data_IF_856221899904
#
_entry.id   IF_856221899904
#
_cell.length_a   1.000
_cell.length_b   1.000
_cell.length_c   1.000
_cell.angle_alpha   90.00
_cell.angle_beta   90.00
_cell.angle_gamma   90.00
#
_symmetry.space_group_name_H-M   'P 1'
#
loop_
_entity.id
_entity.type
_entity.pdbx_description
1 polymer ?
#
# COMPACT_ATOMS: atom_id res chain seq x y z
N UNK A 1 -56.48 -22.18 -61.31
CA UNK A 1 -56.39 -21.70 -60.04
C UNK A 1 -55.52 -21.50 -59.35
N UNK A 2 -55.08 -20.46 -59.39
CA UNK A 2 -53.69 -20.04 -58.80
C UNK A 2 -53.89 -19.78 -56.88
N UNK A 3 -52.71 -20.30 -56.21
CA UNK A 3 -52.61 -19.92 -55.46
C UNK A 3 -51.02 -19.41 -54.83
N UNK A 4 -51.05 -18.06 -54.46
CA UNK A 4 -50.27 -17.64 -54.64
C UNK A 4 -49.58 -17.84 -52.86
N UNK A 5 -48.48 -18.39 -52.65
CA UNK A 5 -47.99 -18.46 -51.14
C UNK A 5 -47.03 -17.49 -51.14
N UNK A 6 -47.29 -16.20 -50.11
CA UNK A 6 -46.41 -14.54 -49.51
C UNK A 6 -45.59 -15.88 -48.53
N UNK A 7 -44.41 -15.95 -48.95
CA UNK A 7 -43.56 -16.16 -47.86
C UNK A 7 -42.39 -15.02 -48.25
N UNK A 8 -42.54 -13.60 -47.09
CA UNK A 8 -41.86 -12.74 -47.35
C UNK A 8 -41.84 -11.99 -46.09
N UNK A 9 -41.73 -12.16 -44.71
CA UNK A 9 -41.28 -11.47 -43.55
C UNK A 9 -40.41 -11.98 -42.43
N UNK A 10 -39.73 -12.90 -42.62
CA UNK A 10 -38.63 -13.29 -41.60
C UNK A 10 -37.32 -13.31 -41.30
N UNK A 11 -36.81 -12.67 -42.18
CA UNK A 11 -35.27 -12.43 -42.79
C UNK A 11 -34.90 -11.18 -42.40
N UNK A 12 -35.51 -10.33 -42.69
CA UNK A 12 -35.39 -9.08 -41.88
C UNK A 12 -35.50 -8.80 -40.41
N UNK A 13 -36.23 -9.24 -39.72
CA UNK A 13 -36.63 -9.04 -38.23
C UNK A 13 -35.32 -9.79 -37.97
N UNK A 14 -34.37 -10.93 -37.97
CA UNK A 14 -33.73 -12.09 -37.59
C UNK A 14 -32.38 -11.31 -37.78
N UNK A 15 -32.05 -10.26 -38.67
CA UNK A 15 -30.47 -9.80 -39.43
C UNK A 15 -30.52 -8.53 -38.44
N UNK A 16 -31.72 -7.96 -38.05
CA UNK A 16 -31.99 -6.87 -37.31
C UNK A 16 -31.43 -7.12 -35.70
N UNK A 17 -31.93 -8.05 -35.17
CA UNK A 17 -31.95 -8.21 -33.88
C UNK A 17 -30.50 -9.15 -33.58
N UNK A 18 -30.25 -9.45 -35.10
CA UNK A 18 -28.03 -9.99 -34.61
C UNK A 18 -27.38 -8.76 -34.81
N UNK A 19 -27.51 -7.75 -35.17
CA UNK A 19 -26.93 -6.66 -35.23
C UNK A 19 -26.98 -5.72 -34.22
N UNK A 20 -28.49 -5.74 -33.15
CA UNK A 20 -28.42 -5.20 -32.19
C UNK A 20 -27.59 -5.75 -30.86
N UNK A 21 -27.64 -7.36 -30.94
CA UNK A 21 -26.98 -7.90 -30.26
C UNK A 21 -25.45 -7.95 -30.33
N UNK A 22 -24.91 -8.10 -31.66
CA UNK A 22 -23.80 -7.64 -31.84
C UNK A 22 -23.18 -6.54 -31.39
N UNK A 23 -24.27 -5.63 -31.40
CA UNK A 23 -24.12 -3.80 -30.80
C UNK A 23 -23.79 -3.88 -29.46
N UNK A 24 -24.67 -5.38 -28.54
CA UNK A 24 -24.96 -4.73 -27.47
C UNK A 24 -23.45 -5.87 -26.78
N UNK A 25 -22.81 -6.57 -27.56
CA UNK A 25 -21.83 -7.22 -26.85
C UNK A 25 -20.58 -6.62 -27.39
N UNK A 26 -20.51 -5.88 -28.30
CA UNK A 26 -19.41 -4.70 -28.36
C UNK A 26 -19.09 -3.79 -27.28
N UNK A 27 -20.20 -3.16 -26.73
CA UNK A 27 -21.01 -2.18 -25.74
C UNK A 27 -20.89 -2.91 -24.40
N UNK A 28 -20.29 -3.87 -24.03
CA UNK A 28 -20.42 -4.49 -22.76
C UNK A 28 -18.75 -5.39 -23.37
N UNK A 29 -18.05 -4.81 -24.08
CA UNK A 29 -16.48 -5.35 -23.69
C UNK A 29 -15.49 -4.34 -23.83
N UNK A 30 -14.74 -4.41 -22.94
CA UNK A 30 -13.83 -3.09 -22.67
C UNK A 30 -13.82 -2.18 -21.25
N UNK A 31 -14.00 -2.62 -20.16
CA UNK A 31 -13.74 -1.70 -19.16
C UNK A 31 -12.06 -2.17 -18.91
N UNK A 32 -11.34 -1.46 -20.21
CA UNK A 32 -9.87 -1.41 -20.04
C UNK A 32 -9.46 -0.63 -18.61
N UNK A 33 -9.45 -1.43 -17.42
CA UNK A 33 -8.63 -0.73 -16.27
C UNK A 33 -7.27 -0.43 -16.71
N UNK A 34 -7.11 0.94 -17.34
CA UNK A 34 -5.83 1.33 -17.28
C UNK A 34 -5.54 1.15 -16.21
N UNK A 35 -4.09 0.68 -16.10
CA UNK A 35 -2.90 0.74 -14.85
C UNK A 35 -3.24 1.94 -14.71
N UNK A 36 -2.69 1.95 -13.22
CA UNK A 36 -2.73 3.40 -12.18
C UNK A 36 -1.44 4.19 -13.03
N UNK A 37 -1.62 5.55 -13.41
CA UNK A 37 0.04 6.41 -14.01
C UNK A 37 0.14 6.39 -12.36
N UNK A 38 1.84 5.99 -12.51
CA UNK A 38 2.43 5.76 -10.82
C UNK A 38 2.99 7.36 -10.83
N UNK A 39 3.03 8.01 -9.54
CA UNK A 39 3.78 9.47 -9.83
C UNK A 39 4.35 9.43 -7.87
N UNK A 40 5.67 9.72 -8.13
CA UNK A 40 6.15 10.17 -7.05
C UNK A 40 5.58 9.99 -5.52
N UNK A 41 6.16 9.17 -5.00
CA UNK A 41 5.39 8.90 -3.42
C UNK A 41 4.07 8.43 -3.27
N UNK A 42 4.00 7.65 -4.64
CA UNK A 42 2.55 6.00 -4.96
C UNK A 42 3.35 4.92 -3.70
N UNK A 43 2.63 4.63 -2.89
CA UNK A 43 2.42 3.16 -2.28
C UNK A 43 2.41 1.85 -3.30
N UNK A 44 3.12 1.14 -3.19
CA UNK A 44 2.87 -0.16 -3.87
C UNK A 44 2.83 -1.25 -3.13
N UNK A 45 1.42 -2.03 -2.77
CA UNK A 45 1.25 -2.40 -2.03
C UNK A 45 1.45 -4.35 -2.44
N UNK A 46 1.94 -4.76 -2.42
CA UNK A 46 1.92 -6.39 -2.67
C UNK A 46 1.18 -7.59 -2.35
N UNK A 47 -0.05 -7.64 -2.79
CA UNK A 47 -1.26 -8.52 -2.28
C UNK A 47 -0.61 -10.04 -2.85
N UNK A 48 -0.78 -10.53 -1.94
CA UNK A 48 -0.14 -11.86 -2.01
C UNK A 48 -1.43 -12.91 -1.98
N UNK A 49 -1.75 -13.63 -3.20
CA UNK A 49 -3.14 -14.62 -3.61
C UNK A 49 -3.18 -15.92 -2.31
N UNK A 50 -1.83 -15.95 -2.18
CA UNK A 50 -1.88 -17.11 -1.70
C UNK A 50 -1.98 -17.61 0.34
N UNK A 51 -1.45 -16.36 0.40
CA UNK A 51 -1.14 -15.69 1.79
C UNK A 51 -0.10 -16.66 2.12
N UNK A 52 0.18 -15.60 3.57
CA UNK A 52 1.90 -16.28 4.51
C UNK A 52 1.00 -15.84 6.05
N UNK A 53 2.84 -15.95 6.67
CA UNK A 53 2.82 -15.57 7.98
C UNK A 53 2.13 -14.02 8.58
N UNK A 54 2.63 -13.20 7.36
CA UNK A 54 2.15 -11.85 7.08
C UNK A 54 0.55 -11.80 7.29
N UNK A 55 0.32 -12.19 6.09
CA UNK A 55 -1.55 -12.20 5.91
C UNK A 55 -2.18 -12.65 7.73
N UNK A 56 -1.76 -13.54 7.53
CA UNK A 56 -2.38 -14.41 8.73
C UNK A 56 -2.96 -13.84 9.93
N UNK A 57 -2.00 -12.12 9.99
CA UNK A 57 -2.48 -11.68 10.89
C UNK A 57 -2.74 -10.42 10.82
N UNK A 58 -2.54 -9.82 9.42
CA UNK A 58 -3.02 -8.64 8.60
C UNK A 58 -4.34 -8.89 7.83
N UNK A 59 -4.50 -7.70 7.80
CA UNK A 59 -5.85 -7.67 6.87
C UNK A 59 -5.52 -6.65 6.06
N UNK A 60 -5.93 -6.27 4.72
CA UNK A 60 -5.90 -4.96 3.82
C UNK A 60 -7.11 -4.22 3.45
N UNK A 61 -7.21 -3.73 2.29
CA UNK A 61 -8.54 -2.98 2.01
C UNK A 61 -8.90 -4.08 1.40
N UNK A 62 -10.53 -3.80 1.21
CA UNK A 62 -11.22 -5.50 0.97
C UNK A 62 -10.88 -6.72 1.35
N UNK A 63 -10.45 -6.55 2.38
CA UNK A 63 -10.13 -8.45 2.61
C UNK A 63 -9.08 -8.48 1.92
N UNK A 64 -8.07 -8.03 1.62
CA UNK A 64 -6.85 -8.53 0.29
C UNK A 64 -5.63 -8.98 1.78
N UNK A 65 -5.14 -10.02 1.36
CA UNK A 65 -3.59 -9.90 2.01
C UNK A 65 -2.81 -9.50 1.71
N UNK A 66 -2.17 -8.39 2.54
CA UNK A 66 -0.96 -7.82 2.05
C UNK A 66 -0.02 -7.71 2.69
N UNK A 67 1.19 -8.31 2.34
CA UNK A 67 2.32 -9.07 2.94
C UNK A 67 3.45 -7.40 2.95
N UNK A 68 3.52 -6.80 1.80
CA UNK A 68 4.61 -6.47 1.60
C UNK A 68 3.77 -4.38 1.14
N UNK A 69 4.79 -3.46 1.34
CA UNK A 69 4.97 -1.90 0.54
C UNK A 69 5.82 -1.29 0.51
N UNK A 70 6.12 -0.97 -0.74
CA UNK A 70 6.90 0.40 -0.94
C UNK A 70 6.65 1.47 -1.58
N UNK A 71 7.37 2.29 -1.47
CA UNK A 71 7.25 3.85 -2.10
C UNK A 71 7.75 3.95 -3.19
N UNK A 72 7.22 4.16 -4.52
CA UNK A 72 7.47 4.31 -5.81
C UNK A 72 8.32 5.71 -6.33
N UNK A 73 9.65 5.96 -7.01
CA UNK A 73 10.45 7.43 -7.04
C UNK A 73 10.90 7.17 -8.01
N UNK A 74 10.75 7.87 -8.85
CA UNK A 74 11.74 8.10 -10.17
C UNK A 74 12.22 7.28 -11.15
N UNK A 75 11.08 6.04 -10.63
CA UNK A 75 11.22 4.91 -11.78
C UNK A 75 11.93 3.72 -11.23
N UNK A 76 12.27 4.48 -9.60
CA UNK A 76 12.65 2.64 -8.67
C UNK A 76 11.80 2.92 -7.77
N UNK A 77 11.94 2.13 -7.20
CA UNK A 77 11.49 1.72 -5.90
C UNK A 77 12.16 1.39 -4.69
N UNK A 78 11.68 2.02 -3.50
CA UNK A 78 12.13 2.36 -2.50
C UNK A 78 11.91 1.20 -1.30
N UNK A 79 12.35 0.26 -1.17
CA UNK A 79 11.59 -0.68 0.27
C UNK A 79 12.51 -1.37 1.27
N UNK A 80 12.01 -1.74 2.17
CA UNK A 80 12.70 -2.56 2.98
C UNK A 80 12.51 -3.77 3.06
N UNK A 81 13.71 -4.72 3.05
CA UNK A 81 13.51 -6.48 2.38
C UNK A 81 14.37 -7.17 3.28
N UNK A 82 14.09 -8.28 3.41
CA UNK A 82 14.83 -9.48 4.51
C UNK A 82 15.91 -9.14 3.93
N UNK A 83 16.68 -9.81 2.97
CA UNK A 83 18.06 -10.03 2.52
C UNK A 83 19.20 -8.87 2.65
N UNK A 84 18.37 -7.91 2.49
CA UNK A 84 19.05 -6.34 2.16
C UNK A 84 18.76 -5.20 2.90
N UNK A 85 17.96 -4.76 3.55
CA UNK A 85 17.35 -4.02 4.34
C UNK A 85 16.53 -3.09 3.44
N UNK A 86 16.60 -1.66 3.68
CA UNK A 86 16.65 -0.56 2.75
C UNK A 86 17.66 -0.46 1.65
N UNK A 87 16.55 -0.51 0.48
CA UNK A 87 16.92 -0.76 -0.91
C UNK A 87 16.68 0.41 -1.83
N UNK A 88 16.85 0.46 -2.40
CA UNK A 88 16.65 1.62 -3.75
C UNK A 88 16.91 0.70 -5.34
N UNK A 89 15.93 0.42 -6.30
CA UNK A 89 16.12 -0.46 -7.08
C UNK A 89 14.68 -0.46 -8.42
N UNK A 90 15.31 -0.62 -9.83
CA UNK A 90 14.38 -0.01 -10.75
C UNK A 90 12.49 -0.57 -10.55
N UNK A 91 11.68 -0.40 -11.13
CA UNK A 91 10.46 -0.90 -11.06
C UNK A 91 10.29 -2.13 -11.36
N UNK A 92 11.48 -2.39 -12.67
CA UNK A 92 11.34 -3.75 -13.46
C UNK A 92 11.96 -4.68 -12.17
N UNK A 93 12.66 -3.95 -11.59
CA UNK A 93 13.43 -5.51 -10.59
C UNK A 93 12.48 -5.57 -9.35
N UNK A 94 11.99 -4.67 -9.13
CA UNK A 94 10.86 -5.01 -8.08
C UNK A 94 9.89 -5.79 -8.43
N UNK A 95 9.08 -5.32 -9.90
CA UNK A 95 7.88 -6.28 -10.77
C UNK A 95 8.63 -8.20 -11.02
N UNK A 96 10.08 -7.88 -11.15
CA UNK A 96 10.47 -9.15 -11.77
C UNK A 96 10.71 -10.37 -10.60
N UNK A 97 10.69 -9.73 -9.62
CA UNK A 97 10.59 -10.91 -8.02
C UNK A 97 9.78 -10.93 -7.13
N UNK A 98 8.27 -10.25 -8.18
CA UNK A 98 7.45 -11.34 -7.41
C UNK A 98 6.67 -12.43 -8.26
N UNK A 99 5.74 -13.01 -7.33
CA UNK A 99 5.45 -14.31 -7.20
C UNK A 99 4.51 -14.44 -8.63
N UNK A 100 3.94 -15.68 -9.28
CA UNK A 100 3.06 -15.50 -10.30
C UNK A 100 1.50 -15.26 -9.22
N UNK A 101 1.52 -15.31 -8.20
CA UNK A 101 0.53 -15.57 -7.20
C UNK A 101 0.38 -13.63 -6.43
N UNK A 102 1.49 -13.21 -6.62
CA UNK A 102 1.28 -11.51 -5.91
C UNK A 102 0.98 -10.82 -7.33
N UNK A 103 0.32 -9.81 -6.48
CA UNK A 103 -0.17 -8.42 -7.48
C UNK A 103 0.29 -7.45 -7.03
N UNK A 104 0.38 -6.27 -7.86
CA UNK A 104 0.52 -4.68 -7.01
C UNK A 104 -0.59 -4.23 -7.27
N UNK A 105 -1.13 -3.55 -5.76
CA UNK A 105 -2.43 -2.35 -5.93
C UNK A 105 -1.65 -1.20 -5.37
N UNK A 106 -1.67 -0.24 -6.09
CA UNK A 106 -1.21 1.14 -6.01
C UNK A 106 -1.98 1.67 -4.87
N UNK A 107 -1.39 2.76 -4.18
CA UNK A 107 -2.40 3.46 -3.22
C UNK A 107 -1.60 5.17 -3.36
N UNK A 108 -2.21 6.12 -3.45
CA UNK A 108 -1.40 7.23 -3.36
C UNK A 108 -2.32 8.32 -1.82
N UNK A 109 -1.14 9.02 -1.33
CA UNK A 109 -1.84 9.79 -0.27
C UNK A 109 -1.91 11.30 -1.10
N UNK A 110 -3.06 11.87 -0.63
CA UNK A 110 -3.58 13.05 -1.10
C UNK A 110 -2.80 14.37 -0.01
N UNK A 111 -2.21 15.31 -0.21
CA UNK A 111 -1.29 16.46 0.58
C UNK A 111 -0.05 15.94 1.45
N UNK A 112 0.39 15.08 0.06
CA UNK A 112 1.81 14.11 0.93
C UNK A 112 2.69 15.37 0.20
N UNK A 113 4.19 15.50 0.91
CA UNK A 113 5.04 16.46 0.49
C UNK A 113 5.96 15.70 0.33
N UNK A 114 5.53 15.13 -1.39
CA UNK A 114 6.48 14.16 -2.24
C UNK A 114 7.72 14.16 -1.85
N UNK A 115 8.52 15.15 -2.15
CA UNK A 115 9.99 15.68 -2.32
C UNK A 115 10.58 14.82 -0.94
N UNK A 116 10.27 16.11 0.28
CA UNK A 116 10.45 15.28 1.01
C UNK A 116 10.36 13.78 2.47
N UNK A 117 9.11 13.48 1.45
CA UNK A 117 8.94 12.23 1.77
C UNK A 117 9.70 11.00 1.50
N UNK A 118 10.22 11.27 -0.56
CA UNK A 118 10.89 10.16 -0.88
C UNK A 118 12.45 10.81 -0.31
N UNK A 119 12.78 12.43 0.21
CA UNK A 119 14.17 12.11 0.64
C UNK A 119 14.21 11.54 1.87
N UNK A 120 12.87 11.55 2.64
CA UNK A 120 13.19 10.92 3.90
C UNK A 120 13.56 9.20 3.83
N UNK A 121 12.74 8.60 2.77
CA UNK A 121 13.01 7.41 2.59
C UNK A 121 14.22 6.99 1.99
N UNK A 122 15.13 7.99 1.51
CA UNK A 122 16.40 7.37 0.86
C UNK A 122 17.60 7.83 1.97
N UNK A 123 17.11 8.26 2.75
CA UNK A 123 17.72 8.81 4.24
C UNK A 123 18.02 7.58 5.19
N UNK A 124 17.45 6.20 4.73
CA UNK A 124 16.84 5.40 5.58
C UNK A 124 17.99 4.03 4.90
N UNK A 125 17.91 4.39 3.20
CA UNK A 125 19.05 3.40 2.98
C UNK A 125 20.37 3.17 3.19
N UNK A 126 19.76 1.46 3.75
CA UNK A 126 21.01 0.43 4.00
C UNK A 126 21.15 0.24 5.58
N UNK A 127 19.61 1.06 5.51
CA UNK A 127 19.20 0.19 7.37
C UNK A 127 19.23 -1.04 7.42
N UNK A 128 19.69 -2.03 8.17
CA UNK A 128 19.13 -3.15 8.51
C UNK A 128 17.87 -3.61 8.09
N UNK A 129 16.81 -4.64 7.77
CA UNK A 129 15.94 -4.90 7.95
C UNK A 129 15.35 -5.78 9.47
N UNK A 130 14.07 -5.04 9.84
CA UNK A 130 14.11 -5.66 11.15
C UNK A 130 12.58 -7.12 10.97
N UNK A 131 13.24 -7.97 11.30
CA UNK A 131 12.86 -9.13 11.20
C UNK A 131 11.93 -9.49 12.06
N UNK A 132 11.83 -8.93 13.40
CA UNK A 132 11.37 -8.98 14.63
C UNK A 132 10.84 -7.68 14.96
N UNK A 133 10.15 -7.05 14.38
CA UNK A 133 9.36 -6.29 14.15
C UNK A 133 9.18 -5.53 15.93
N UNK A 134 10.04 -4.89 16.26
CA UNK A 134 10.51 -3.99 17.47
C UNK A 134 10.77 -2.86 17.64
N UNK A 135 9.93 -2.07 18.44
CA UNK A 135 10.55 -0.41 18.20
C UNK A 135 11.74 -0.36 18.37
N UNK A 136 12.65 0.71 17.47
CA UNK A 136 13.56 0.69 17.71
C UNK A 136 14.01 1.72 16.23
N UNK A 137 15.34 2.36 16.50
CA UNK A 137 15.60 2.53 15.06
C UNK A 137 17.36 2.12 14.03
N UNK A 138 17.33 1.07 14.97
CA UNK A 138 18.45 0.38 14.15
C UNK A 138 18.19 -0.56 12.85
N UNK A 139 17.30 -1.25 12.86
CA UNK A 139 16.52 -2.10 11.48
C UNK A 139 15.32 -1.37 10.77
N UNK A 140 14.75 -1.48 9.79
CA UNK A 140 13.28 -0.67 9.69
C UNK A 140 12.49 -2.14 8.80
N UNK A 141 11.56 -2.56 8.83
CA UNK A 141 10.58 -3.22 7.94
C UNK A 141 10.13 -2.11 7.12
N UNK A 142 9.08 -3.06 5.88
CA UNK A 142 8.30 -2.10 5.26
C UNK A 142 7.87 -1.08 5.38
N UNK A 143 6.23 -1.62 6.43
CA UNK A 143 5.10 -0.64 6.39
C UNK A 143 6.11 0.99 7.38
N UNK A 144 7.23 0.49 8.45
CA UNK A 144 7.47 1.12 9.18
C UNK A 144 8.55 2.39 8.35
N UNK A 145 9.22 1.80 7.03
CA UNK A 145 9.88 2.61 6.64
C UNK A 145 8.87 3.80 5.80
N UNK A 146 7.85 3.48 5.47
CA UNK A 146 6.77 4.53 5.09
C UNK A 146 6.47 5.64 6.14
N UNK A 147 5.65 5.12 7.00
CA UNK A 147 5.55 5.61 8.35
C UNK A 147 6.45 6.48 8.96
N UNK A 148 7.75 5.91 8.68
CA UNK A 148 8.83 7.13 9.05
C UNK A 148 9.38 8.46 8.07
N UNK A 149 9.17 7.77 6.36
CA UNK A 149 9.21 9.04 5.71
C UNK A 149 8.54 9.71 5.29
N UNK A 150 7.25 9.51 5.71
CA UNK A 150 5.87 10.22 4.75
C UNK A 150 5.51 11.40 6.12
N UNK A 151 5.71 12.46 5.20
CA UNK A 151 5.55 14.17 6.03
C UNK A 151 4.06 14.75 4.84
N UNK A 152 3.33 15.24 5.39
CA UNK A 152 2.59 16.21 4.77
C UNK A 152 2.75 17.14 4.63
N UNK A 153 2.39 17.63 3.37
CA UNK A 153 2.86 19.39 3.20
C UNK A 153 2.06 20.58 3.61
N UNK A 154 2.78 21.48 4.13
CA UNK A 154 2.91 22.90 5.12
C UNK A 154 3.37 22.11 6.54
N UNK A 155 3.78 20.67 6.70
CA UNK A 155 4.53 20.54 8.09
C UNK A 155 5.54 21.39 8.07
N UNK A 156 6.34 21.39 6.76
CA UNK A 156 8.24 22.05 7.08
C UNK A 156 7.81 23.51 7.09
N UNK A 157 6.23 24.12 6.85
CA UNK A 157 6.27 25.49 7.06
C UNK A 157 6.46 25.99 8.57
N UNK A 158 5.87 25.29 9.30
CA UNK A 158 5.20 25.12 10.57
C UNK A 158 6.68 25.23 11.96
N UNK A 159 7.55 24.32 11.27
CA UNK A 159 8.78 23.98 11.90
C UNK A 159 9.93 24.86 11.20
N UNK A 160 10.04 25.40 10.33
CA UNK A 160 10.71 26.73 9.75
C UNK A 160 10.34 28.28 10.42
N UNK A 161 8.91 28.26 10.24
CA UNK A 161 8.28 29.25 10.68
C UNK A 161 8.78 29.96 13.11
N UNK A 162 8.72 28.33 13.18
CA UNK A 162 9.17 28.10 14.34
C UNK A 162 10.58 28.74 14.82
N UNK A 163 11.41 28.23 14.19
CA UNK A 163 12.81 28.39 14.08
C UNK A 163 12.95 29.67 13.92
N UNK A 164 12.72 30.40 13.01
CA UNK A 164 12.89 31.68 12.39
C UNK A 164 12.18 32.72 13.36
N UNK A 165 10.90 32.42 14.51
CA UNK A 165 11.11 32.95 15.56
C UNK A 165 11.48 33.12 16.76
N UNK A 166 12.90 33.40 16.77
CA UNK A 166 13.56 33.05 18.23
C UNK A 166 13.59 34.44 18.91
N UNK A 167 12.03 34.54 19.41
CA UNK A 167 12.14 34.90 20.19
C UNK A 167 12.46 34.87 21.79
N UNK A 168 13.30 35.34 22.51
CA UNK A 168 13.64 34.69 24.24
C UNK A 168 12.27 35.19 24.87
N UNK A 169 11.82 34.14 25.61
CA UNK A 169 10.69 34.62 26.55
C UNK A 169 10.15 33.63 27.64
N UNK A 170 11.26 33.67 28.08
CA UNK A 170 10.92 32.78 29.45
C UNK A 170 9.37 32.60 29.93
N UNK A 171 8.55 32.61 29.69
CA UNK A 171 7.77 31.98 30.53
C UNK A 171 7.01 30.81 30.78
N UNK A 172 6.36 30.28 31.22
CA UNK A 172 6.39 28.83 31.71
C UNK A 172 4.38 28.54 31.57
N UNK A 173 4.24 28.20 30.78
CA UNK A 173 3.05 27.68 30.37
C UNK A 173 2.75 26.24 29.93
N UNK A 174 2.75 25.01 29.64
CA UNK A 174 2.35 24.16 29.63
C UNK A 174 2.04 23.98 27.85
N UNK A 175 2.98 24.02 27.07
CA UNK A 175 3.06 24.10 26.13
C UNK A 175 2.81 22.43 25.67
N UNK A 176 1.45 21.59 24.90
CA UNK A 176 1.42 20.69 23.98
C UNK A 176 1.96 20.82 23.26
N UNK A 177 3.17 20.25 23.06
CA UNK A 177 4.11 19.74 21.81
C UNK A 177 3.64 19.24 21.06
N UNK A 178 2.79 20.53 20.29
CA UNK A 178 1.98 19.36 18.99
C UNK A 178 3.03 18.87 17.71
N UNK A 179 3.33 17.31 18.62
CA UNK A 179 4.09 16.83 17.60
C UNK A 179 3.65 16.47 16.09
N UNK A 180 3.68 17.07 15.24
CA UNK A 180 4.00 17.03 13.95
C UNK A 180 2.74 15.44 13.64
N UNK A 181 2.01 16.12 12.88
CA UNK A 181 0.50 14.78 13.04
C UNK A 181 1.27 13.54 11.74
N UNK A 182 1.70 12.74 12.40
CA UNK A 182 2.30 11.60 11.11
C UNK A 182 1.06 11.27 10.29
N UNK A 183 1.50 11.10 9.04
CA UNK A 183 0.80 10.57 7.58
C UNK A 183 0.00 9.20 8.23
N UNK A 184 0.93 9.06 8.90
CA UNK A 184 0.41 7.24 9.38
C UNK A 184 1.00 6.97 11.13
N UNK A 185 -0.14 6.96 11.49
CA UNK A 185 -0.11 6.55 13.34
C UNK A 185 0.38 5.39 13.05
N UNK A 186 1.05 4.90 14.19
CA UNK A 186 1.01 3.44 15.21
C UNK A 186 0.12 3.16 15.38
N UNK A 187 -0.38 1.65 15.13
CA UNK A 187 -1.19 0.81 15.98
C UNK A 187 -0.68 -0.35 17.16
N UNK A 188 -1.39 -0.80 18.37
CA UNK A 188 -0.61 -1.72 18.81
C UNK A 188 -0.88 -3.08 17.60
N UNK A 189 0.01 -3.57 17.45
CA UNK A 189 0.40 -4.15 16.51
C UNK A 189 -0.11 -5.95 17.22
N UNK A 190 -0.79 -6.73 16.42
CA UNK A 190 -0.99 -7.98 16.84
C UNK A 190 -0.95 -9.06 15.23
N UNK A 191 -0.48 -10.24 16.61
CA UNK A 191 -0.18 -11.38 16.18
C UNK A 191 -0.93 -12.65 15.85
N UNK A 192 -2.25 -12.04 16.38
CA UNK A 192 -3.43 -12.92 16.36
C UNK A 192 -4.52 -13.16 14.93
N UNK A 193 -4.58 -14.49 14.61
CA UNK A 193 -5.35 -15.07 13.41
C UNK A 193 -6.85 -14.57 13.73
N UNK A 194 -7.83 -15.10 12.59
CA UNK A 194 -9.20 -14.58 13.06
C UNK A 194 -9.93 -15.36 13.89
N UNK A 195 -9.11 -16.08 14.56
CA UNK A 195 -9.71 -17.16 15.87
C UNK A 195 -9.22 -15.97 17.45
N UNK A 196 -8.56 -15.37 16.88
CA UNK A 196 -8.18 -14.12 18.26
C UNK A 196 -7.05 -15.05 19.11
N UNK A 197 -6.03 -15.79 18.40
CA UNK A 197 -4.77 -16.20 18.81
C UNK A 197 -3.92 -16.08 17.92
N UNK A 198 -2.96 -15.90 18.84
CA UNK A 198 -1.50 -15.98 18.37
C UNK A 198 -1.06 -17.15 17.41
N UNK A 199 -0.53 -16.95 16.45
CA UNK A 199 -0.41 -18.00 15.36
C UNK A 199 0.75 -18.47 16.09
N UNK A 200 1.14 -20.03 15.57
CA UNK A 200 1.67 -21.23 15.92
C UNK A 200 3.23 -20.75 15.62
N UNK A 201 3.18 -19.79 14.18
CA UNK A 201 3.94 -19.35 13.30
C UNK A 201 4.98 -18.69 14.50
N UNK A 202 4.50 -17.14 14.76
CA UNK A 202 4.99 -16.19 15.34
C UNK A 202 5.45 -16.78 17.07
N UNK A 203 4.47 -17.65 17.60
CA UNK A 203 4.94 -18.32 19.04
C UNK A 203 6.09 -18.94 18.87
N UNK A 204 6.37 -19.80 17.78
CA UNK A 204 7.38 -20.79 17.61
C UNK A 204 8.76 -19.76 17.35
N UNK A 205 8.33 -18.57 16.23
CA UNK A 205 9.17 -17.59 15.78
C UNK A 205 10.10 -16.51 16.92
N UNK A 206 9.36 -16.03 17.98
CA UNK A 206 9.94 -15.64 19.15
C UNK A 206 10.65 -16.21 19.97
N UNK A 207 9.85 -17.35 20.59
CA UNK A 207 10.50 -18.20 21.35
C UNK A 207 12.01 -19.15 20.96
N UNK A 208 11.66 -19.19 19.82
CA UNK A 208 13.66 -19.47 19.16
C UNK A 208 14.86 -18.64 19.35
N UNK A 209 14.09 -17.42 19.20
CA UNK A 209 15.18 -15.77 19.80
C UNK A 209 14.84 -15.69 20.85
N UNK A 210 14.94 -16.42 21.69
CA UNK A 210 14.17 -15.99 23.58
C UNK A 210 13.47 -14.73 23.96
N UNK A 211 13.25 -14.18 22.76
CA UNK A 211 11.76 -13.15 22.45
C UNK A 211 10.46 -13.38 23.13
N UNK A 212 9.54 -12.76 24.03
CA UNK A 212 8.04 -12.99 23.80
C UNK A 212 7.68 -11.77 22.23
N UNK A 213 6.60 -12.85 22.04
CA UNK A 213 5.58 -12.01 20.90
C UNK A 213 5.50 -10.36 20.98
N UNK A 214 6.32 -9.30 20.41
CA UNK A 214 5.52 -7.91 20.98
C UNK A 214 4.12 -7.64 20.88
N UNK A 215 2.81 -8.39 21.30
CA UNK A 215 1.72 -8.12 21.09
C UNK A 215 1.38 -6.62 21.80
N UNK A 216 0.69 -5.80 21.14
CA UNK A 216 0.00 -4.25 21.61
C UNK A 216 1.57 -3.82 21.38
N UNK A 217 2.45 -3.84 21.57
CA UNK A 217 3.50 -2.76 21.13
C UNK A 217 3.35 -2.14 19.86
N UNK A 218 3.36 -0.54 19.78
CA UNK A 218 3.85 0.36 18.65
C UNK A 218 3.89 -0.05 17.36
N UNK A 219 3.72 -0.54 16.50
CA UNK A 219 3.78 -0.67 15.18
C UNK A 219 3.02 -0.29 13.81
N UNK A 220 3.34 -0.53 12.82
CA UNK A 220 2.43 -1.11 11.88
C UNK A 220 1.98 -2.17 10.66
N UNK A 221 1.64 -2.05 9.73
CA UNK A 221 1.68 -3.41 8.83
C UNK A 221 0.96 -2.66 7.50
N UNK A 222 1.71 -3.32 6.33
CA UNK A 222 1.03 -3.19 5.19
C UNK A 222 -0.44 -3.03 4.97
N UNK A 223 -1.33 -4.09 5.15
CA UNK A 223 -2.26 -3.86 5.57
C UNK A 223 -2.97 -3.13 6.08
N UNK A 224 -2.90 -2.84 7.29
CA UNK A 224 -3.50 -0.98 7.77
C UNK A 224 -2.97 -0.27 6.87
N UNK A 225 -1.68 -0.37 6.59
CA UNK A 225 -1.55 1.39 5.60
C UNK A 225 -2.47 1.65 4.82
N UNK A 226 -2.22 0.41 4.10
CA UNK A 226 -3.81 0.09 2.68
C UNK A 226 -4.89 0.40 3.33
N UNK A 227 -5.86 0.75 4.18
CA UNK A 227 -7.08 0.73 4.76
C UNK A 227 -6.40 2.63 5.30
N UNK A 228 -6.01 2.55 5.49
CA UNK A 228 -5.32 4.28 6.19
C UNK A 228 -6.59 5.28 5.10
N UNK A 229 -7.25 6.06 5.98
CA UNK A 229 -8.18 7.12 5.57
C UNK A 229 -7.41 8.29 4.59
N UNK A 230 -5.96 8.26 4.56
CA UNK A 230 -5.03 9.31 3.60
C UNK A 230 -4.85 8.25 2.80
N UNK A 231 -4.84 7.44 2.59
CA UNK A 231 -4.71 6.46 1.74
C UNK A 231 -5.60 6.05 0.63
N UNK A 232 -5.51 6.42 -0.91
CA UNK A 232 -6.70 6.52 -1.59
C UNK A 232 -6.10 5.20 -2.90
N UNK A 233 -6.67 3.99 -2.92
CA UNK A 233 -6.47 3.08 -3.71
C UNK A 233 -6.70 3.51 -5.29
N UNK A 234 -5.91 3.35 -5.68
CA UNK A 234 -5.76 3.80 -7.84
C UNK A 234 -6.05 2.70 -8.45
N UNK A 235 -6.04 1.37 -8.31
CA UNK A 235 -6.22 0.36 -8.84
C UNK A 235 -4.95 -1.05 -8.67
N UNK A 236 -5.29 -2.15 -9.61
CA UNK A 236 -4.01 -2.97 -9.80
C UNK A 236 -3.14 -1.98 -10.64
N UNK A 237 -1.59 -2.04 -10.74
CA UNK A 237 -0.34 -2.33 -11.70
C UNK A 237 -0.86 -3.58 -12.36
N UNK A 238 -0.93 -3.02 -13.72
CA UNK A 238 -0.87 -3.83 -14.97
C UNK A 238 -0.01 -4.74 -14.80
N UNK A 239 0.04 -5.83 -15.58
CA UNK A 239 1.38 -7.01 -15.74
C UNK A 239 1.98 -6.67 -16.94
#
# INVERSE_FOLDING_TARGET
MLVHKKAFCGTRLIKTVAVYMLLLLIALGCSSTNAPDLKDGDLLFVVNGNGNNITDVTVGVDGLGIDHVAVYAEGNVIEAIPESGVVESPLDSFLVRLSENETVLVGRVDGLDVRASVDNARRLLGLPYDDIFMPGDSAVYCSELVQMSFVFSGQRERVAADAADGTDGTDGTDGEDSAAEAVFATIPMSFHDSTGRVTGFWTKFYAARGLAVPEGEPGTNPGQLSRDPNVRILGRLAD
#
